data_IF_458593493165
#
_entry.id   IF_458593493165
#
_cell.length_a   1.000
_cell.length_b   1.000
_cell.length_c   1.000
_cell.angle_alpha   90.00
_cell.angle_beta   90.00
_cell.angle_gamma   90.00
#
_symmetry.space_group_name_H-M   'P 1'
#
loop_
_entity.id
_entity.type
_entity.pdbx_description
1 polymer ?
#
# COMPACT_ATOMS: atom_id res chain seq x y z
N UNK A 1 -14.31 -7.57 8.62
CA UNK A 1 -14.02 -8.35 9.84
C UNK A 1 -13.11 -10.08 9.65
N UNK A 2 -12.90 -10.01 8.00
CA UNK A 2 -11.91 -11.00 7.75
C UNK A 2 -10.04 -10.21 7.53
N UNK A 3 -9.96 -8.72 7.26
CA UNK A 3 -8.24 -8.61 7.15
C UNK A 3 -7.90 -9.29 8.16
N UNK A 4 -8.81 -8.50 9.64
CA UNK A 4 -8.30 -8.35 11.20
C UNK A 4 -7.52 -10.10 11.31
N UNK A 5 -8.10 -11.18 10.99
CA UNK A 5 -8.37 -11.85 11.28
C UNK A 5 -6.69 -13.17 10.35
N UNK A 6 -6.56 -11.95 9.03
CA UNK A 6 -5.26 -12.63 8.14
C UNK A 6 -4.45 -11.99 8.86
N UNK A 7 -4.36 -10.59 9.36
CA UNK A 7 -3.32 -9.83 9.99
C UNK A 7 -2.72 -10.81 11.36
N UNK A 8 -3.84 -10.73 12.20
CA UNK A 8 -3.91 -11.99 13.50
C UNK A 8 -2.88 -12.79 13.41
N UNK A 9 -2.38 -13.56 12.21
CA UNK A 9 -1.42 -15.07 11.44
C UNK A 9 -0.04 -14.59 11.73
N UNK A 10 -0.02 -12.60 11.46
CA UNK A 10 1.55 -12.30 11.00
C UNK A 10 1.73 -12.05 13.27
N UNK A 11 2.73 -12.20 13.91
CA UNK A 11 3.29 -12.09 15.32
C UNK A 11 3.04 -10.72 15.48
N UNK A 12 2.07 -10.24 16.00
CA UNK A 12 2.15 -8.42 16.25
C UNK A 12 0.69 -7.97 15.01
N UNK A 13 -0.29 -8.72 15.36
CA UNK A 13 -1.86 -8.59 14.47
C UNK A 13 -1.78 -6.65 14.74
N UNK A 14 -1.76 -5.73 13.56
CA UNK A 14 -1.38 -4.57 13.34
C UNK A 14 -3.42 -4.01 13.70
N UNK A 15 -3.56 -3.24 14.46
CA UNK A 15 -5.09 -2.89 15.05
C UNK A 15 -4.13 -1.59 15.03
N UNK A 16 -5.77 -0.60 15.12
CA UNK A 16 -5.68 0.52 15.71
C UNK A 16 -4.85 0.94 16.88
N UNK A 17 -4.85 -0.12 18.33
CA UNK A 17 -4.18 0.03 19.55
C UNK A 17 -2.96 -0.43 19.23
N UNK A 18 -2.16 -1.24 18.46
CA UNK A 18 -1.25 -1.66 18.01
C UNK A 18 -0.58 -1.24 16.78
N UNK A 19 -0.58 0.19 16.17
CA UNK A 19 -0.49 0.28 15.00
C UNK A 19 1.25 -0.19 14.22
N UNK A 20 1.29 -0.65 13.41
CA UNK A 20 2.71 -0.96 12.68
C UNK A 20 3.23 0.21 11.80
N UNK A 21 4.59 1.02 12.36
CA UNK A 21 4.88 1.87 11.65
C UNK A 21 4.79 1.19 9.95
N UNK A 22 5.05 2.95 8.93
CA UNK A 22 4.49 2.46 7.47
C UNK A 22 5.56 2.22 6.97
N UNK A 23 6.83 2.22 7.52
CA UNK A 23 8.38 1.49 6.80
C UNK A 23 8.32 -0.17 6.96
N UNK A 24 7.67 -0.52 8.34
CA UNK A 24 7.47 -1.58 8.68
C UNK A 24 6.58 -2.76 7.72
N UNK A 25 5.56 -1.51 7.50
CA UNK A 25 4.48 -2.32 7.10
C UNK A 25 4.71 -2.47 5.89
N UNK A 26 5.61 -1.90 5.22
CA UNK A 26 6.11 -1.89 3.21
C UNK A 26 6.89 -3.12 3.62
N UNK A 27 8.23 -2.94 4.65
CA UNK A 27 8.52 -4.41 4.21
C UNK A 27 7.67 -4.96 4.47
N UNK A 28 6.97 -6.00 5.27
CA UNK A 28 5.74 -6.73 5.57
C UNK A 28 4.80 -7.21 4.09
N UNK A 29 4.43 -6.06 3.33
CA UNK A 29 3.92 -6.22 2.24
C UNK A 29 4.68 -6.78 1.00
N UNK A 30 6.35 -6.31 1.07
CA UNK A 30 6.86 -6.74 0.14
C UNK A 30 7.33 -8.08 0.48
N UNK A 31 7.52 -8.66 1.72
CA UNK A 31 7.93 -10.00 1.83
C UNK A 31 6.54 -11.09 1.53
N UNK A 32 5.47 -10.56 1.98
CA UNK A 32 4.56 -11.53 2.18
C UNK A 32 3.50 -11.37 1.34
N UNK A 33 2.96 -10.33 0.82
CA UNK A 33 1.92 -9.98 0.15
C UNK A 33 2.43 -9.52 -1.41
N UNK A 34 2.88 -9.02 -2.00
CA UNK A 34 3.78 -8.23 -3.05
C UNK A 34 4.37 -9.77 -4.52
N UNK A 35 3.92 -9.26 -5.19
CA UNK A 35 4.16 -10.83 -6.64
C UNK A 35 3.38 -11.85 -5.77
N UNK A 36 2.47 -11.79 -5.58
CA UNK A 36 1.95 -13.10 -5.01
C UNK A 36 0.22 -13.36 -5.39
N UNK A 37 -0.21 -14.59 -5.77
CA UNK A 37 -1.32 -15.11 -6.08
C UNK A 37 -2.38 -15.28 -4.83
N UNK A 38 -3.38 -15.09 -4.86
CA UNK A 38 -4.59 -16.02 -4.00
C UNK A 38 -5.86 -15.93 -4.90
N UNK A 39 -5.64 -17.42 -4.48
CA UNK A 39 -6.80 -18.12 -5.07
C UNK A 39 -8.69 -18.29 -4.43
N UNK A 40 -9.24 -17.82 -4.78
CA UNK A 40 -10.52 -17.86 -3.52
C UNK A 40 -11.40 -18.76 -4.46
N UNK A 41 -11.87 -19.64 -4.01
CA UNK A 41 -13.06 -20.94 -3.99
C UNK A 41 -14.09 -20.33 -3.54
N UNK A 42 -15.41 -19.96 -4.59
CA UNK A 42 -16.78 -19.67 -4.51
C UNK A 42 -17.60 -20.93 -4.11
N UNK A 43 -18.56 -20.91 -3.75
CA UNK A 43 -19.73 -21.85 -3.60
C UNK A 43 -20.83 -21.55 -4.95
N UNK A 44 -20.47 -20.58 -5.86
CA UNK A 44 -20.89 -20.49 -7.39
C UNK A 44 -20.43 -21.45 -8.18
N UNK A 45 -21.24 -22.26 -8.49
CA UNK A 45 -20.96 -23.30 -10.11
C UNK A 45 -20.45 -22.26 -11.21
N UNK A 46 -21.23 -21.14 -11.46
CA UNK A 46 -20.45 -20.32 -12.62
C UNK A 46 -19.19 -19.43 -12.29
N UNK A 47 -18.85 -19.35 -11.06
CA UNK A 47 -17.67 -19.05 -11.14
C UNK A 47 -16.59 -19.92 -9.68
N UNK A 48 -16.66 -21.02 -10.19
CA UNK A 48 -16.04 -21.57 -9.09
C UNK A 48 -14.76 -20.98 -8.50
N UNK A 49 -13.50 -20.29 -8.60
CA UNK A 49 -13.07 -19.67 -8.39
C UNK A 49 -12.21 -18.40 -8.92
N UNK A 50 -11.76 -17.73 -8.52
CA UNK A 50 -10.96 -16.28 -9.25
C UNK A 50 -9.67 -16.00 -8.41
N UNK A 51 -8.58 -15.76 -9.09
CA UNK A 51 -7.31 -15.39 -8.80
C UNK A 51 -7.08 -13.73 -8.37
N UNK A 52 -6.61 -13.68 -7.59
CA UNK A 52 -6.34 -12.47 -6.98
C UNK A 52 -4.62 -12.14 -7.32
N UNK A 53 -4.02 -11.18 -8.13
CA UNK A 53 -2.94 -11.13 -8.31
C UNK A 53 -2.39 -10.04 -7.68
N UNK A 54 -1.43 -9.94 -6.97
CA UNK A 54 -1.20 -8.67 -6.04
C UNK A 54 0.63 -8.07 -6.41
N UNK A 55 0.90 -7.08 -7.17
CA UNK A 55 2.11 -6.14 -7.43
C UNK A 55 2.26 -5.38 -6.21
N UNK A 56 4.23 -5.48 -6.32
CA UNK A 56 4.61 -3.78 -5.46
C UNK A 56 3.89 -2.59 -5.77
N UNK A 57 4.30 -2.37 -6.48
CA UNK A 57 3.37 -0.70 -7.32
C UNK A 57 1.56 -0.64 -7.04
N UNK A 58 1.18 -1.91 -6.81
CA UNK A 58 -0.17 -1.24 -5.97
C UNK A 58 -0.49 -1.01 -4.70
N UNK A 59 0.56 -0.61 -4.01
CA UNK A 59 0.63 -0.66 -2.70
C UNK A 59 0.85 1.19 -2.47
N UNK A 60 1.25 1.76 -3.74
CA UNK A 60 0.94 3.61 -3.49
C UNK A 60 -0.45 3.57 -3.71
N UNK A 61 -0.96 2.74 -4.69
CA UNK A 61 -2.26 3.19 -5.02
C UNK A 61 -3.25 2.55 -3.92
N UNK A 62 -3.63 1.81 -3.55
CA UNK A 62 -4.15 1.25 -2.18
C UNK A 62 -3.76 2.34 -1.17
N UNK A 63 -2.83 3.13 -0.69
CA UNK A 63 -3.07 4.18 0.01
C UNK A 63 -3.59 5.57 -0.17
N UNK A 64 -3.72 5.11 -1.81
CA UNK A 64 -4.38 6.21 -2.08
C UNK A 64 -3.21 8.05 -2.64
N UNK A 65 -2.29 7.38 -2.86
CA UNK A 65 -0.66 7.97 -2.69
C UNK A 65 -1.00 9.45 -4.61
N UNK A 66 -2.31 8.68 -5.12
CA UNK A 66 -2.28 10.34 -6.11
C UNK A 66 -2.94 10.62 -6.00
N UNK A 67 -3.87 11.14 -5.13
CA UNK A 67 -4.11 12.04 -4.63
C UNK A 67 -3.87 12.95 -3.69
N UNK A 68 -2.41 12.47 -2.81
CA UNK A 68 -1.85 13.57 -1.91
C UNK A 68 -1.34 14.62 -3.04
N UNK A 69 -1.21 16.28 -2.28
CA UNK A 69 0.08 16.92 -2.85
C UNK A 69 1.08 16.92 -2.94
N UNK A 70 1.91 17.53 -4.10
CA UNK A 70 3.23 17.54 -4.07
C UNK A 70 4.34 16.14 -3.95
N UNK A 71 3.26 15.33 -3.69
CA UNK A 71 4.57 13.93 -4.06
C UNK A 71 5.11 13.92 -5.44
N UNK A 72 6.28 13.82 -5.67
CA UNK A 72 7.02 14.05 -6.56
C UNK A 72 6.96 13.18 -7.97
N UNK A 73 6.26 12.35 -7.77
CA UNK A 73 6.47 11.18 -8.40
C UNK A 73 4.57 10.67 -8.64
N UNK A 74 4.09 10.59 -9.58
CA UNK A 74 2.89 9.86 -10.38
C UNK A 74 3.19 9.00 -11.02
N UNK A 75 4.53 8.06 -10.53
CA UNK A 75 4.51 6.34 -10.90
C UNK A 75 5.01 5.77 -10.01
N UNK A 76 3.86 5.09 -9.68
CA UNK A 76 3.66 4.25 -8.60
C UNK A 76 5.05 3.12 -8.13
N UNK A 77 5.65 2.78 -9.04
CA UNK A 77 7.03 1.98 -9.03
C UNK A 77 8.01 2.65 -8.40
N UNK A 78 8.15 3.86 -8.51
CA UNK A 78 9.04 4.90 -7.71
C UNK A 78 9.05 4.97 -6.60
N UNK A 79 7.48 5.29 -6.54
CA UNK A 79 6.61 5.42 -5.14
C UNK A 79 6.71 4.57 -4.03
N UNK A 80 6.68 3.45 -4.76
CA UNK A 80 6.90 1.92 -3.80
C UNK A 80 8.25 1.85 -3.25
N UNK A 81 8.95 2.06 -4.11
CA UNK A 81 10.97 2.28 -4.07
C UNK A 81 11.37 3.57 -2.97
N UNK A 82 10.23 4.22 -3.13
CA UNK A 82 10.84 5.26 -1.57
C UNK A 82 10.11 5.04 -0.50
N UNK A 83 9.33 4.31 -0.59
CA UNK A 83 8.40 3.43 0.55
C UNK A 83 9.37 2.54 1.08
N UNK A 84 9.92 1.27 0.39
CA UNK A 84 10.34 0.29 1.03
C UNK A 84 11.46 0.74 1.38
N UNK A 85 12.75 1.93 0.94
CA UNK A 85 13.42 2.25 1.54
C UNK A 85 13.68 3.26 2.61
N UNK A 86 12.08 3.73 2.80
CA UNK A 86 12.04 4.40 4.21
C UNK A 86 12.03 5.75 4.22
N UNK A 87 12.23 6.00 2.97
CA UNK A 87 12.67 7.85 2.51
C UNK A 87 10.98 8.38 2.64
N UNK A 88 9.59 7.96 2.44
CA UNK A 88 8.72 8.21 2.59
C UNK A 88 7.99 7.31 3.72
N UNK A 89 7.98 8.51 5.07
CA UNK A 89 7.07 7.68 5.70
C UNK A 89 5.96 8.54 5.66
N UNK A 90 5.94 8.51 7.24
CA UNK A 90 3.90 9.15 7.70
C UNK A 90 4.36 10.58 7.40
N UNK A 91 5.37 10.96 8.60
CA UNK A 91 5.64 12.47 8.41
C UNK A 91 5.70 13.20 7.08
N UNK A 92 6.56 12.35 6.56
CA UNK A 92 7.26 12.58 5.35
C UNK A 92 5.88 12.91 4.47
N UNK A 93 4.98 12.09 4.21
CA UNK A 93 3.36 12.39 3.31
C UNK A 93 3.09 13.08 3.56
N UNK A 94 2.48 13.30 5.25
CA UNK A 94 1.99 14.62 5.59
C UNK A 94 2.07 15.63 5.65
N UNK A 95 3.85 16.11 5.39
CA UNK A 95 4.34 17.51 5.16
C UNK A 95 3.88 17.50 3.43
N UNK A 96 4.04 16.43 3.14
CA UNK A 96 4.08 16.73 1.06
C UNK A 96 2.56 17.58 0.53
N UNK A 97 2.11 16.70 1.30
CA UNK A 97 0.17 16.95 1.37
C UNK A 97 -0.33 18.63 1.56
N UNK A 98 0.15 18.85 3.11
CA UNK A 98 -0.20 20.42 3.42
C UNK A 98 1.49 21.32 2.38
N UNK A 99 2.51 20.74 1.94
CA UNK A 99 3.41 21.61 1.03
C UNK A 99 2.43 22.86 0.12
N UNK A 100 3.02 23.48 -0.04
CA UNK A 100 2.70 25.04 -1.21
C UNK A 100 2.35 23.57 -2.37
N UNK A 101 1.54 23.78 -2.67
CA UNK A 101 0.77 23.17 -4.58
C UNK A 101 2.24 23.60 -5.03
N UNK A 102 2.78 22.28 -5.85
CA UNK A 102 3.65 22.76 -7.11
C UNK A 102 2.59 23.24 -8.10
N UNK A 103 3.11 24.77 -8.39
CA UNK A 103 2.42 25.51 -9.09
C UNK A 103 2.99 24.65 -10.70
N UNK A 104 2.02 23.98 -11.48
CA UNK A 104 1.63 23.83 -12.84
C UNK A 104 2.58 24.96 -13.46
N UNK A 105 3.62 25.24 -13.60
CA UNK A 105 4.04 26.11 -15.09
C UNK A 105 3.87 25.43 -16.20
N UNK A 106 2.85 25.80 -16.33
CA UNK A 106 2.60 25.26 -18.08
C UNK A 106 3.04 26.69 -18.61
N UNK A 107 4.35 26.58 -19.17
CA UNK A 107 4.48 27.39 -20.45
C UNK A 107 5.45 28.58 -20.26
#
# INVERSE_FOLDING_TARGET
>A
MYTIQWATGFRGGFSKEEPMDLHKFTLFYDEHIAERYFTYSTTSKKIPYFVIETKRNQLPHLMGLQHWNNLDVKQPEKQYERLINGEWDIPFIAAADNGPTKNTDNG
#
